data_IF_038251352972
#
_entry.id   IF_038251352972
#
_cell.length_a   1.000
_cell.length_b   1.000
_cell.length_c   1.000
_cell.angle_alpha   90.00
_cell.angle_beta   90.00
_cell.angle_gamma   90.00
#
_symmetry.space_group_name_H-M   'P 1'
#
loop_
_entity.id
_entity.type
_entity.pdbx_description
1 polymer ?
#
# COMPACT_ATOMS: atom_id res chain seq x y z
N UNK A 1 12.65 -6.66 -24.70
CA UNK A 1 10.85 -6.45 -24.55
C UNK A 1 10.90 -5.06 -23.49
N UNK A 2 10.71 -3.80 -23.81
CA UNK A 2 10.17 -3.07 -22.57
C UNK A 2 10.08 -3.41 -21.19
N UNK A 3 10.39 -3.13 -20.26
CA UNK A 3 9.71 -3.61 -19.35
C UNK A 3 8.02 -2.75 -19.06
N UNK A 4 7.29 -4.02 -18.96
CA UNK A 4 6.06 -4.00 -18.65
C UNK A 4 5.59 -2.88 -17.66
N UNK A 5 5.29 -1.76 -18.01
CA UNK A 5 4.95 -0.26 -17.19
C UNK A 5 3.47 -0.44 -16.36
N UNK A 6 2.90 -1.37 -16.94
CA UNK A 6 1.18 -1.15 -17.00
C UNK A 6 0.94 -2.05 -16.25
N UNK A 7 1.54 -3.13 -15.41
CA UNK A 7 1.05 -4.17 -15.20
C UNK A 7 1.26 -3.72 -13.14
N UNK A 8 0.53 -2.92 -12.52
CA UNK A 8 0.23 -2.35 -11.40
C UNK A 8 -0.35 -4.02 -10.80
N UNK A 9 0.45 -4.43 -10.07
CA UNK A 9 0.32 -5.96 -9.38
C UNK A 9 -0.86 -5.67 -8.30
N UNK A 10 -1.47 -5.64 -7.65
CA UNK A 10 -1.95 -5.59 -6.17
C UNK A 10 -2.62 -7.08 -5.69
N UNK A 11 -2.31 -7.31 -4.49
CA UNK A 11 -1.97 -8.25 -3.70
C UNK A 11 -2.77 -8.21 -2.66
N UNK A 12 -3.72 -9.58 -2.26
CA UNK A 12 -4.57 -9.29 -0.79
C UNK A 12 -4.04 -10.38 0.12
N UNK A 13 -3.34 -9.92 1.12
CA UNK A 13 -2.95 -10.06 2.28
C UNK A 13 -3.95 -10.43 3.79
N UNK A 14 -3.65 -12.05 3.61
CA UNK A 14 -4.85 -12.48 4.61
C UNK A 14 -3.53 -11.66 6.30
N UNK A 15 -5.12 -11.00 6.89
CA UNK A 15 -4.41 -10.47 8.54
C UNK A 15 -4.71 -11.34 9.56
N UNK A 16 -6.08 -11.82 9.68
CA UNK A 16 -6.16 -13.06 10.26
C UNK A 16 -7.79 -13.65 9.78
N UNK A 17 -8.01 -14.88 10.09
CA UNK A 17 -9.24 -15.83 9.23
C UNK A 17 -10.57 -14.84 9.35
N UNK A 18 -10.68 -13.90 10.71
CA UNK A 18 -11.92 -13.12 10.79
C UNK A 18 -11.69 -11.43 10.13
N UNK A 19 -10.97 -10.62 10.04
CA UNK A 19 -10.55 -9.52 9.24
C UNK A 19 -10.45 -9.49 7.69
N UNK A 20 -11.24 -8.99 7.32
CA UNK A 20 -11.14 -8.76 5.64
C UNK A 20 -9.83 -8.28 5.16
N UNK A 21 -9.36 -8.96 4.08
CA UNK A 21 -8.19 -8.61 3.48
C UNK A 21 -7.83 -7.68 3.45
N UNK A 22 -6.31 -7.86 3.62
CA UNK A 22 -5.26 -6.27 3.39
C UNK A 22 -5.50 -6.34 1.97
N UNK A 23 -4.95 -4.77 1.48
CA UNK A 23 -4.77 -4.61 0.20
C UNK A 23 -3.32 -3.79 -0.30
N UNK A 24 -2.55 -4.61 -1.19
CA UNK A 24 -1.10 -4.04 -1.17
C UNK A 24 -1.08 -3.93 -3.06
N UNK A 25 0.02 -2.59 -3.51
CA UNK A 25 0.43 -2.68 -4.98
C UNK A 25 2.28 -3.18 -4.40
N UNK A 26 2.13 -4.19 -5.22
CA UNK A 26 3.44 -4.73 -5.68
C UNK A 26 4.41 -3.40 -6.33
N UNK A 27 5.69 -2.35 -5.29
CA UNK A 27 6.61 -1.83 -6.40
C UNK A 27 7.81 -2.54 -6.71
N UNK A 28 7.74 -3.69 -6.14
CA UNK A 28 9.01 -4.50 -6.47
C UNK A 28 9.37 -5.74 -5.63
N UNK A 29 9.65 -6.81 -6.75
CA UNK A 29 10.07 -8.22 -6.08
C UNK A 29 11.36 -8.27 -5.90
N UNK A 30 11.65 -8.59 -5.45
CA UNK A 30 13.17 -9.52 -5.01
C UNK A 30 13.31 -10.82 -4.82
N UNK A 31 14.25 -12.11 -5.57
CA UNK A 31 14.39 -13.14 -5.01
C UNK A 31 15.92 -13.11 -4.45
N UNK A 32 16.02 -13.30 -3.20
CA UNK A 32 17.58 -13.64 -2.82
C UNK A 32 18.22 -14.98 -3.06
N UNK A 33 19.14 -14.60 -2.91
CA UNK A 33 20.15 -15.93 -3.73
C UNK A 33 19.78 -17.38 -3.04
N UNK A 34 19.49 -17.46 -1.34
CA UNK A 34 18.66 -18.37 -1.09
C UNK A 34 17.40 -18.90 -1.42
N UNK A 35 17.04 -18.14 -1.98
CA UNK A 35 15.29 -18.57 -2.88
C UNK A 35 14.42 -17.65 -2.14
N UNK A 36 14.79 -16.82 -1.24
CA UNK A 36 13.09 -16.69 -0.12
C UNK A 36 13.11 -15.36 -1.63
N UNK A 37 12.00 -14.88 -1.37
CA UNK A 37 11.11 -13.70 -2.32
C UNK A 37 10.81 -12.80 -1.43
N UNK A 38 11.08 -11.69 -1.21
CA UNK A 38 10.63 -10.32 -0.68
C UNK A 38 10.22 -9.05 -1.78
N UNK A 39 9.26 -8.62 -1.19
CA UNK A 39 8.20 -7.50 -1.84
C UNK A 39 8.77 -6.27 -1.27
N UNK A 40 8.73 -5.32 -2.51
CA UNK A 40 8.53 -4.05 -1.49
C UNK A 40 7.25 -3.38 -2.22
N UNK A 41 6.40 -2.76 -1.33
CA UNK A 41 4.66 -2.71 -1.28
C UNK A 41 4.37 -1.40 -0.42
N UNK A 42 3.20 -0.49 -1.29
CA UNK A 42 2.60 0.50 -1.43
C UNK A 42 1.31 -0.57 -0.37
N UNK A 43 1.49 -0.10 1.08
CA UNK A 43 0.04 -0.41 1.75
C UNK A 43 -1.11 0.38 1.33
N UNK A 44 -2.75 -0.14 1.50
CA UNK A 44 -3.77 0.26 1.47
C UNK A 44 -4.40 0.02 3.00
N UNK A 45 -4.77 1.38 3.44
CA UNK A 45 -5.48 1.16 4.39
C UNK A 45 -7.00 1.75 4.68
N UNK A 46 -7.84 0.72 5.20
CA UNK A 46 -9.27 1.15 5.07
C UNK A 46 -8.86 2.40 6.14
N UNK A 47 -10.36 3.68 6.26
CA UNK A 47 -9.92 4.61 7.04
C UNK A 47 -10.22 4.24 8.79
N UNK A 48 -10.93 3.16 9.10
CA UNK A 48 -11.23 2.91 10.35
C UNK A 48 -10.44 1.62 10.98
N UNK A 49 -9.32 1.67 9.71
CA UNK A 49 -7.82 1.07 10.56
C UNK A 49 -7.12 1.88 11.09
N UNK A 50 -7.00 3.13 10.40
CA UNK A 50 -6.16 4.25 10.38
C UNK A 50 -6.55 4.74 11.48
N UNK A 51 -5.56 5.13 13.17
CA UNK A 51 -6.17 6.10 14.12
C UNK A 51 -6.84 7.58 13.86
N UNK A 52 -7.56 8.44 14.29
CA UNK A 52 -8.49 9.46 14.27
C UNK A 52 -7.52 10.20 14.12
N UNK A 53 -6.36 9.97 15.23
CA UNK A 53 -5.43 11.27 15.49
C UNK A 53 -4.60 11.56 14.21
N UNK A 54 -4.34 10.45 13.62
CA UNK A 54 -3.30 10.12 12.28
C UNK A 54 -4.39 10.83 10.98
N UNK A 55 -5.48 10.24 11.01
CA UNK A 55 -6.79 10.12 9.67
C UNK A 55 -6.52 12.13 9.69
N UNK A 56 -6.88 13.16 11.28
CA UNK A 56 -6.77 14.41 11.04
C UNK A 56 -5.44 15.24 10.49
N UNK A 57 -4.08 14.40 11.03
CA UNK A 57 -2.94 14.90 10.58
C UNK A 57 -2.73 14.76 9.32
N UNK A 58 -3.48 13.94 8.51
CA UNK A 58 -3.48 13.32 6.62
C UNK A 58 -3.92 14.66 6.42
N UNK A 59 -5.29 14.92 6.82
CA UNK A 59 -6.46 15.36 6.36
C UNK A 59 -6.12 16.76 6.10
N UNK A 60 -4.97 17.92 7.72
CA UNK A 60 -4.74 18.74 7.31
C UNK A 60 -3.49 18.77 6.54
N UNK A 61 -2.57 18.05 6.22
CA UNK A 61 -1.98 18.18 5.75
C UNK A 61 -1.86 18.17 3.82
N UNK A 62 -3.50 17.07 3.85
CA UNK A 62 -4.02 17.22 2.20
C UNK A 62 -4.72 18.63 1.63
N UNK A 63 -5.13 19.38 2.77
CA UNK A 63 -5.97 20.40 2.48
C UNK A 63 -4.70 21.63 2.44
N UNK A 64 -3.71 21.54 3.08
CA UNK A 64 -2.76 22.34 2.44
C UNK A 64 -1.83 22.07 1.28
N UNK A 65 -1.79 20.95 0.68
CA UNK A 65 -1.17 20.76 -0.34
C UNK A 65 -2.60 21.51 -1.42
N UNK A 66 -3.73 21.45 -1.26
CA UNK A 66 -4.70 21.58 -2.09
C UNK A 66 -5.24 23.21 -1.59
N UNK A 67 -4.71 23.74 -1.74
CA UNK A 67 -5.08 25.66 -1.96
C UNK A 67 -4.37 26.12 -3.05
N UNK A 68 -3.85 25.57 -3.80
CA UNK A 68 -3.34 26.07 -5.58
C UNK A 68 -4.95 25.40 -6.88
N UNK A 69 -6.10 25.79 -5.95
CA UNK A 69 -6.83 25.43 -6.87
C UNK A 69 -8.39 26.79 -6.84
#
# INVERSE_FOLDING_TARGET
>A
SPPNFYKQNYVYFENSSSNPYLIRRIEELNKTANGNVEAKVVCFYRRRDISNSLIMLADKHLTCLGSCC
#
